data_IF_203994020933
#
_entry.id   IF_203994020933
#
_cell.length_a   1.000
_cell.length_b   1.000
_cell.length_c   1.000
_cell.angle_alpha   90.00
_cell.angle_beta   90.00
_cell.angle_gamma   90.00
#
_symmetry.space_group_name_H-M   'P 1'
#
loop_
_entity.id
_entity.type
_entity.pdbx_description
1 polymer ?
#
# COMPACT_ATOMS: atom_id res chain seq x y z
N UNK A 1 -2.14 5.52 30.11
CA UNK A 1 -2.65 4.04 30.49
C UNK A 1 -4.06 4.10 29.35
N UNK A 2 -3.39 3.09 28.27
CA UNK A 2 -3.99 2.98 27.33
C UNK A 2 -5.54 2.05 28.11
N UNK A 3 -6.76 2.41 27.19
CA UNK A 3 -8.15 1.63 27.38
C UNK A 3 -8.19 0.66 26.36
N UNK A 4 -7.53 -0.61 26.95
CA UNK A 4 -8.10 -1.12 25.90
C UNK A 4 -9.46 -1.87 25.72
N UNK A 5 -9.83 -1.96 23.99
CA UNK A 5 -11.46 -2.37 24.27
C UNK A 5 -11.54 -3.50 24.43
N UNK A 6 -12.29 -4.02 25.79
CA UNK A 6 -12.56 -5.22 26.04
C UNK A 6 -13.39 -6.30 24.75
N UNK A 7 -13.82 -6.15 23.65
CA UNK A 7 -14.14 -7.20 22.80
C UNK A 7 -13.23 -7.56 21.79
N UNK A 8 -11.85 -7.14 21.74
CA UNK A 8 -10.76 -7.49 21.28
C UNK A 8 -10.18 -8.76 21.38
N UNK A 9 -9.96 -10.41 20.88
CA UNK A 9 -9.18 -10.83 21.37
C UNK A 9 -8.04 -10.71 21.35
N UNK A 10 -7.25 -11.32 22.57
CA UNK A 10 -5.68 -11.32 22.66
C UNK A 10 -4.71 -11.31 21.22
N UNK A 11 -5.32 -12.34 20.83
CA UNK A 11 -4.86 -13.30 19.58
C UNK A 11 -4.81 -12.05 18.64
N UNK A 12 -6.25 -11.69 18.37
CA UNK A 12 -6.50 -10.70 16.97
C UNK A 12 -5.21 -10.24 16.28
N UNK A 13 -5.21 -10.29 15.01
CA UNK A 13 -4.51 -9.23 13.82
C UNK A 13 -5.07 -8.49 12.91
N UNK A 14 -4.29 -7.80 12.73
CA UNK A 14 -4.53 -6.46 12.24
C UNK A 14 -3.40 -6.58 10.65
N UNK A 15 -4.35 -6.75 9.41
CA UNK A 15 -3.70 -7.09 7.85
C UNK A 15 -3.55 -4.96 8.06
N UNK A 16 -1.89 -4.89 7.74
CA UNK A 16 -1.69 -3.32 7.89
C UNK A 16 -0.86 -3.44 6.60
N UNK A 17 -0.78 -1.83 5.73
CA UNK A 17 0.34 -1.57 5.03
C UNK A 17 0.51 -0.43 5.57
N UNK A 18 1.64 0.21 5.73
CA UNK A 18 2.97 0.91 5.87
C UNK A 18 2.96 1.63 4.62
N UNK A 19 2.59 2.96 4.54
CA UNK A 19 2.53 3.95 2.83
C UNK A 19 3.27 4.45 2.85
N UNK A 20 3.82 5.27 2.22
CA UNK A 20 4.29 7.00 1.63
C UNK A 20 3.00 7.63 0.82
N UNK A 21 2.25 8.32 1.09
CA UNK A 21 1.55 9.52 0.19
C UNK A 21 2.30 10.13 -1.06
N UNK A 22 1.80 10.37 -2.14
CA UNK A 22 1.91 11.02 -2.94
C UNK A 22 2.39 12.31 -3.12
N UNK A 23 2.65 13.60 -3.70
CA UNK A 23 1.81 14.56 -3.76
C UNK A 23 0.71 14.59 -4.83
N UNK A 24 0.47 16.16 -4.70
CA UNK A 24 -0.70 16.05 -6.38
C UNK A 24 -0.19 15.96 -7.63
N UNK A 25 0.97 15.66 -7.75
CA UNK A 25 1.81 15.55 -9.36
C UNK A 25 1.30 13.88 -9.34
N UNK A 26 1.76 13.02 -9.18
CA UNK A 26 1.42 11.82 -8.92
C UNK A 26 -0.07 11.37 -8.80
N UNK A 27 -0.61 11.94 -7.53
CA UNK A 27 -2.12 11.55 -7.71
C UNK A 27 -3.12 12.37 -9.18
N UNK A 28 -2.09 13.00 -9.23
CA UNK A 28 -3.57 13.65 -10.68
C UNK A 28 -3.07 12.51 -12.25
N UNK A 29 -1.99 12.38 -12.08
CA UNK A 29 -1.29 11.19 -13.23
C UNK A 29 -1.97 9.75 -12.74
N UNK A 30 -2.00 9.12 -11.15
CA UNK A 30 -3.16 7.86 -10.86
C UNK A 30 -4.22 7.96 -11.27
N UNK A 31 -5.01 9.29 -11.04
CA UNK A 31 -6.20 9.56 -11.35
C UNK A 31 -6.61 9.43 -12.81
N UNK A 32 -5.98 10.13 -13.48
CA UNK A 32 -5.82 10.18 -14.91
C UNK A 32 -6.13 8.50 -15.25
N UNK A 33 -5.26 7.63 -14.91
CA UNK A 33 -4.89 6.46 -15.50
C UNK A 33 -6.00 5.86 -15.08
N UNK A 34 -6.69 6.12 -13.94
CA UNK A 34 -8.48 5.46 -13.14
C UNK A 34 -9.02 5.63 -13.76
N UNK A 35 -9.22 6.68 -14.27
CA UNK A 35 -10.07 7.70 -15.28
C UNK A 35 -10.64 6.52 -16.47
N UNK A 36 -9.40 6.50 -17.15
CA UNK A 36 -9.32 5.41 -18.39
C UNK A 36 -10.08 4.18 -18.10
N UNK A 37 -9.51 3.30 -17.12
CA UNK A 37 -9.30 2.07 -16.55
C UNK A 37 -11.07 2.09 -15.53
N UNK A 38 -11.64 2.90 -15.54
CA UNK A 38 -13.16 2.72 -15.09
C UNK A 38 -13.94 2.78 -16.45
N UNK A 39 -13.84 3.56 -17.45
CA UNK A 39 -14.65 3.66 -18.83
C UNK A 39 -14.30 2.18 -19.55
N UNK A 40 -13.81 1.33 -18.90
CA UNK A 40 -13.48 0.07 -19.77
C UNK A 40 -14.27 -1.31 -18.68
N UNK A 41 -13.48 -0.89 -17.21
CA UNK A 41 -14.22 -1.64 -16.18
C UNK A 41 -14.92 -1.12 -15.29
N UNK A 42 -16.08 -0.64 -15.34
CA UNK A 42 -16.27 0.15 -14.20
C UNK A 42 -16.71 -0.37 -12.78
N UNK A 43 -16.26 -1.91 -12.95
CA UNK A 43 -16.67 -2.87 -11.60
C UNK A 43 -15.33 -2.95 -11.27
N UNK A 44 -14.07 -1.70 -11.46
CA UNK A 44 -12.82 -1.38 -10.68
C UNK A 44 -13.40 -0.46 -9.54
N UNK A 45 -12.46 -0.07 -8.73
CA UNK A 45 -12.38 0.92 -8.08
C UNK A 45 -12.24 2.45 -8.43
N UNK A 46 -12.73 3.59 -7.86
CA UNK A 46 -11.96 4.60 -8.25
C UNK A 46 -10.95 5.21 -7.01
N UNK A 47 -9.93 5.87 -7.43
CA UNK A 47 -9.24 6.73 -6.53
C UNK A 47 -9.90 7.99 -5.61
N UNK A 48 -10.57 7.51 -4.68
CA UNK A 48 -11.21 8.57 -4.25
C UNK A 48 -10.37 8.53 -2.32
N UNK A 49 -11.81 8.59 -1.55
CA UNK A 49 -11.16 8.80 -0.07
C UNK A 49 -10.70 7.79 0.59
N UNK A 50 -11.12 5.92 -0.26
CA UNK A 50 -11.65 5.07 0.50
C UNK A 50 -10.19 4.53 -0.30
N UNK A 51 -10.00 5.16 -1.42
CA UNK A 51 -8.99 4.24 -2.17
C UNK A 51 -7.54 5.47 -2.60
N UNK A 52 -7.08 5.58 -1.56
CA UNK A 52 -5.72 6.91 -1.68
C UNK A 52 -5.12 6.43 -2.61
N UNK A 53 -4.35 7.34 -3.51
CA UNK A 53 -2.65 7.05 -4.09
C UNK A 53 -2.35 7.25 -3.02
N UNK A 54 -0.93 5.87 -3.15
CA UNK A 54 0.32 5.43 -2.08
C UNK A 54 1.28 4.69 -2.72
N UNK A 55 2.34 4.60 -2.16
CA UNK A 55 3.37 3.73 -2.47
C UNK A 55 3.40 3.07 -0.73
N UNK A 56 2.41 1.54 -0.87
CA UNK A 56 3.35 0.73 -0.03
C UNK A 56 4.88 0.47 0.08
N UNK A 57 5.00 0.33 1.37
CA UNK A 57 6.44 0.09 1.48
C UNK A 57 6.64 -1.04 2.48
N UNK A 58 5.50 -1.91 3.01
CA UNK A 58 5.56 -2.70 3.61
C UNK A 58 4.29 -3.22 4.48
N UNK A 59 3.68 -4.33 3.70
CA UNK A 59 2.34 -5.01 4.49
C UNK A 59 2.62 -6.25 5.26
N UNK A 60 2.07 -6.26 6.69
CA UNK A 60 2.34 -7.60 7.58
C UNK A 60 0.72 -7.80 8.42
N UNK A 61 0.80 -8.66 8.87
CA UNK A 61 -0.46 -8.75 9.78
C UNK A 61 0.57 -8.62 11.16
N UNK A 62 -0.37 -7.54 11.87
CA UNK A 62 -0.06 -6.86 13.23
C UNK A 62 -0.80 -7.39 14.50
N UNK A 63 -0.11 -7.89 15.73
CA UNK A 63 -1.22 -7.79 16.69
C UNK A 63 -2.09 -6.77 16.74
N UNK A 64 -3.30 -6.98 16.56
CA UNK A 64 -3.87 -5.60 16.87
C UNK A 64 -3.93 -4.73 18.16
N UNK A 65 -3.06 -5.24 19.16
CA UNK A 65 -2.85 -4.71 20.78
C UNK A 65 -1.83 -4.21 20.67
N UNK A 66 -1.12 -4.03 19.80
CA UNK A 66 0.27 -3.66 19.50
C UNK A 66 0.26 -2.91 18.56
N UNK A 67 -0.83 -2.27 17.90
CA UNK A 67 -0.83 -1.19 16.98
C UNK A 67 -0.18 0.10 17.22
N UNK A 68 -0.26 1.06 18.55
CA UNK A 68 0.35 1.50 18.90
C UNK A 68 1.54 2.17 19.41
N UNK A 69 2.22 0.52 19.89
CA UNK A 69 3.59 0.55 19.79
C UNK A 69 4.39 0.01 18.43
N UNK A 70 3.24 -0.30 17.70
CA UNK A 70 3.58 0.09 16.15
C UNK A 70 3.91 1.12 15.32
N UNK A 71 3.22 1.79 15.33
CA UNK A 71 3.16 3.00 15.46
C UNK A 71 4.23 3.69 15.97
N UNK A 72 4.63 4.02 17.12
CA UNK A 72 5.27 4.95 17.24
C UNK A 72 6.98 4.35 17.09
N UNK A 73 7.56 2.65 16.65
CA UNK A 73 8.23 2.03 15.99
C UNK A 73 8.48 2.93 14.54
N UNK A 74 7.38 2.67 13.68
CA UNK A 74 7.17 3.31 12.20
C UNK A 74 7.82 4.93 12.49
N UNK A 75 6.90 5.73 13.18
CA UNK A 75 7.20 7.25 13.17
C UNK A 75 8.71 7.56 14.16
N UNK A 76 9.41 6.46 14.56
CA UNK A 76 11.23 6.67 15.04
C UNK A 76 11.55 6.26 13.17
N UNK A 77 11.21 5.54 12.51
CA UNK A 77 12.26 5.60 11.29
C UNK A 77 11.72 6.76 10.23
N UNK A 78 10.43 6.69 10.25
CA UNK A 78 9.99 7.81 9.29
C UNK A 78 11.08 9.22 9.41
N UNK A 79 10.84 10.05 11.02
CA UNK A 79 11.42 10.48 11.28
C UNK A 79 13.35 10.76 11.39
N UNK A 80 13.58 9.67 10.87
CA UNK A 80 14.90 9.66 11.05
C UNK A 80 15.45 9.84 9.35
N UNK A 81 14.71 8.75 8.15
CA UNK A 81 14.76 9.14 6.95
C UNK A 81 14.10 9.86 6.18
N UNK A 82 13.58 10.82 6.69
CA UNK A 82 12.85 12.26 6.08
C UNK A 82 12.55 12.22 4.95
N UNK A 83 11.32 11.08 4.29
CA UNK A 83 11.30 10.75 2.89
C UNK A 83 10.51 12.00 3.02
N UNK A 84 9.94 13.14 3.21
CA UNK A 84 9.27 14.39 2.21
C UNK A 84 10.50 15.57 1.94
N UNK A 85 11.59 14.99 2.00
CA UNK A 85 12.73 15.30 1.39
C UNK A 85 13.57 14.57 0.00
N UNK A 86 13.04 13.97 -0.01
CA UNK A 86 12.65 12.49 -1.65
C UNK A 86 12.07 13.74 -2.71
N UNK A 87 12.79 13.50 -3.50
CA UNK A 87 12.70 13.43 -5.47
C UNK A 87 12.37 11.85 -5.90
N UNK A 88 11.37 11.70 -6.00
CA UNK A 88 11.36 9.93 -6.69
C UNK A 88 10.62 10.58 -8.17
N UNK A 89 10.71 9.24 -8.67
CA UNK A 89 10.79 9.07 -10.34
C UNK A 89 9.62 8.15 -10.93
N UNK A 90 8.42 8.53 -11.36
CA UNK A 90 7.65 7.89 -11.85
C UNK A 90 8.70 7.05 -13.51
N UNK A 91 8.46 6.29 -13.59
CA UNK A 91 9.43 5.39 -14.55
C UNK A 91 8.67 4.75 -15.80
N UNK A 92 6.98 3.76 -15.42
CA UNK A 92 6.07 3.38 -16.28
C UNK A 92 4.84 2.75 -15.49
N UNK A 93 4.07 2.46 -16.84
CA UNK A 93 3.03 1.68 -16.46
C UNK A 93 3.69 0.44 -16.24
N UNK A 94 2.62 -0.27 -15.81
CA UNK A 94 3.15 -1.77 -15.07
C UNK A 94 1.30 -2.34 -14.99
N UNK A 95 1.36 -3.69 -15.27
CA UNK A 95 0.17 -4.38 -13.87
C UNK A 95 0.35 -5.25 -13.18
N UNK A 96 -0.25 -5.78 -12.16
CA UNK A 96 -0.44 -6.95 -11.72
C UNK A 96 -1.45 -7.99 -12.27
N UNK A 97 -1.09 -9.09 -12.73
CA UNK A 97 -2.19 -9.99 -13.68
C UNK A 97 -2.73 -10.80 -12.54
N UNK A 98 -4.47 -10.53 -12.55
CA UNK A 98 -5.47 -11.41 -11.78
C UNK A 98 -6.38 -12.03 -12.75
N UNK A 99 -6.17 -12.93 -13.64
CA UNK A 99 -7.21 -13.37 -14.67
C UNK A 99 -8.51 -13.25 -14.43
N UNK A 100 -9.13 -12.63 -14.63
CA UNK A 100 -9.06 -12.42 -16.35
C UNK A 100 -8.93 -10.83 -15.93
N UNK A 101 -8.55 -9.80 -14.87
CA UNK A 101 -8.27 -8.71 -15.28
C UNK A 101 -6.73 -8.41 -14.81
N UNK A 102 -6.25 -7.26 -14.58
CA UNK A 102 -5.29 -7.25 -13.78
C UNK A 102 -5.32 -5.88 -13.03
N UNK A 103 -4.10 -5.62 -11.86
CA UNK A 103 -4.14 -4.39 -11.08
C UNK A 103 -2.70 -3.78 -11.32
N UNK A 104 -3.76 -2.28 -12.24
CA UNK A 104 -2.70 -1.80 -13.31
C UNK A 104 -1.76 -0.63 -11.78
N UNK A 105 -0.95 -0.08 -12.73
CA UNK A 105 0.43 0.53 -11.79
C UNK A 105 1.05 1.71 -12.44
N UNK A 106 1.81 2.59 -11.50
CA UNK A 106 2.65 3.50 -12.19
C UNK A 106 3.73 2.91 -11.18
N UNK A 107 4.80 2.70 -12.00
CA UNK A 107 6.19 1.85 -11.01
C UNK A 107 6.80 3.25 -10.65
N UNK A 108 7.21 3.06 -9.74
CA UNK A 108 8.53 4.21 -8.93
C UNK A 108 10.09 3.46 -9.05
N UNK A 109 10.76 4.73 -9.58
CA UNK A 109 12.55 3.89 -9.12
C UNK A 109 12.33 3.60 -7.73
N UNK A 110 13.38 2.53 -7.60
CA UNK A 110 13.82 1.69 -6.29
C UNK A 110 14.77 2.29 -6.09
N UNK A 111 14.77 3.64 -5.16
CA UNK A 111 16.23 3.91 -4.90
C UNK A 111 16.49 3.63 -3.60
N UNK A 112 18.05 3.83 -3.35
CA UNK A 112 18.57 3.24 -2.36
C UNK A 112 17.70 3.71 -0.94
N UNK A 113 17.48 5.52 -0.76
CA UNK A 113 16.96 5.91 -0.04
C UNK A 113 15.57 4.88 0.36
N UNK A 114 14.71 4.78 -0.72
CA UNK A 114 13.16 3.69 -0.78
C UNK A 114 13.43 2.43 -0.51
N UNK A 115 14.77 1.84 -0.82
CA UNK A 115 14.65 0.72 -0.08
C UNK A 115 15.26 0.47 1.19
N UNK A 116 16.24 1.31 1.75
CA UNK A 116 16.52 1.76 3.22
C UNK A 116 15.52 1.80 4.16
N UNK A 117 14.31 2.52 3.55
CA UNK A 117 13.37 3.00 4.83
C UNK A 117 12.28 1.63 4.62
N UNK A 118 12.57 0.80 3.27
CA UNK A 118 11.32 -0.48 3.67
C UNK A 118 11.84 -1.55 4.64
N UNK A 119 13.76 -2.02 4.52
CA UNK A 119 14.36 -2.30 4.98
C UNK A 119 14.20 -2.41 6.93
N UNK A 120 14.71 -0.85 6.94
CA UNK A 120 14.23 -0.13 8.57
C UNK A 120 13.36 -0.21 8.99
N UNK A 121 11.53 -0.29 8.15
CA UNK A 121 10.37 -0.65 8.43
C UNK A 121 10.37 -2.01 8.89
N UNK A 122 10.88 -3.17 8.21
CA UNK A 122 11.19 -4.40 8.29
C UNK A 122 11.45 -4.85 10.12
N UNK A 123 12.52 -3.89 9.88
CA UNK A 123 13.23 -4.37 11.52
C UNK A 123 12.80 -3.78 12.30
N UNK A 124 11.78 -2.70 12.42
CA UNK A 124 11.41 -1.92 13.33
C UNK A 124 10.19 -2.42 14.43
N UNK A 125 9.35 -2.66 13.31
CA UNK A 125 7.75 -3.34 13.36
C UNK A 125 7.56 -4.84 13.65
N UNK A 126 9.17 -5.65 13.24
CA UNK A 126 8.80 -7.41 13.21
C UNK A 126 8.20 -7.27 15.00
N UNK A 127 9.17 -6.97 16.09
CA UNK A 127 8.47 -7.53 17.36
C UNK A 127 6.67 -7.12 17.67
N UNK A 128 6.04 -6.79 16.61
CA UNK A 128 4.53 -6.68 16.96
C UNK A 128 3.83 -7.15 15.92
N UNK A 129 4.56 -8.18 14.76
CA UNK A 129 4.12 -8.87 13.94
C UNK A 129 3.70 -9.77 13.88
N UNK A 130 2.59 -10.86 13.88
CA UNK A 130 2.38 -12.03 13.49
C UNK A 130 3.03 -12.81 12.16
N UNK A 131 2.95 -13.87 11.70
CA UNK A 131 3.01 -14.64 10.75
C UNK A 131 2.05 -14.88 9.78
N UNK A 132 1.11 -15.29 10.40
CA UNK A 132 -0.03 -15.02 9.35
C UNK A 132 -1.09 -14.30 9.67
N UNK A 133 -2.54 -13.98 9.48
CA UNK A 133 -3.46 -13.72 9.89
C UNK A 133 -4.78 -14.45 8.85
N UNK A 134 -5.95 -13.42 9.10
CA UNK A 134 -7.15 -14.72 8.80
C UNK A 134 -7.94 -13.17 7.68
N UNK A 135 -9.00 -13.77 7.36
CA UNK A 135 -9.77 -12.44 6.38
C UNK A 135 -10.70 -11.62 7.42
N UNK A 136 -10.67 -11.97 8.35
CA UNK A 136 -11.04 -10.62 9.61
C UNK A 136 -10.36 -9.80 9.75
N UNK A 137 -8.46 -10.02 9.57
CA UNK A 137 -7.47 -9.22 9.93
C UNK A 137 -7.77 -8.05 9.33
N UNK A 138 -8.73 -8.12 7.70
CA UNK A 138 -8.73 -7.11 6.75
C UNK A 138 -9.60 -6.07 7.00
N UNK A 139 -9.98 -4.75 6.24
CA UNK A 139 -11.35 -4.05 6.73
C UNK A 139 -12.79 -4.43 5.82
N UNK A 140 -13.58 -4.52 6.58
CA UNK A 140 -14.80 -5.18 5.88
C UNK A 140 -15.31 -3.70 5.24
N UNK A 141 -15.81 -3.98 3.77
CA UNK A 141 -16.20 -3.09 2.65
C UNK A 141 -17.58 -3.18 3.44
N UNK A 142 -18.06 -1.90 3.67
CA UNK A 142 -19.93 -2.01 3.19
C UNK A 142 -20.32 -2.59 2.27
N UNK A 143 -19.86 -3.13 1.22
CA UNK A 143 -20.48 -3.46 0.01
C UNK A 143 -20.36 -4.98 -0.19
N UNK A 144 -19.79 -5.66 1.44
CA UNK A 144 -20.07 -6.75 1.22
C UNK A 144 -18.88 -7.75 0.30
N UNK A 145 -18.01 -7.16 -0.46
CA UNK A 145 -17.32 -8.11 -0.87
C UNK A 145 -16.19 -8.78 0.03
N UNK A 146 -16.53 -9.74 -0.34
CA UNK A 146 -15.30 -10.86 0.51
C UNK A 146 -13.74 -10.72 0.27
N UNK A 147 -13.07 -10.57 1.02
CA UNK A 147 -11.82 -10.64 1.47
C UNK A 147 -11.36 -11.84 0.87
N UNK A 148 -10.43 -12.10 -0.44
CA UNK A 148 -9.70 -13.28 -1.04
C UNK A 148 -8.56 -14.08 -0.55
N UNK A 149 -8.83 -15.09 0.12
CA UNK A 149 -7.73 -16.14 0.59
C UNK A 149 -6.02 -15.53 -0.20
N UNK A 150 -6.58 -15.35 -1.00
CA UNK A 150 -4.85 -15.32 -1.79
C UNK A 150 -4.51 -13.48 -1.05
N UNK A 151 -5.56 -12.92 -0.66
CA UNK A 151 -4.47 -11.74 -0.03
C UNK A 151 -4.13 -11.83 1.49
N UNK A 152 -4.37 -13.02 2.01
CA UNK A 152 -4.41 -13.48 3.00
C UNK A 152 -2.85 -14.11 3.25
N UNK A 153 -2.68 -14.75 1.89
CA UNK A 153 -1.37 -15.31 1.68
C UNK A 153 -0.26 -14.13 1.05
N UNK A 154 -1.08 -13.54 0.94
CA UNK A 154 0.17 -12.05 -0.35
C UNK A 154 0.56 -11.54 1.02
N UNK A 155 -0.11 -10.89 2.41
CA UNK A 155 0.44 -10.34 2.97
C UNK A 155 1.18 -10.63 3.77
N UNK A 156 0.95 -12.23 4.28
CA UNK A 156 1.67 -13.38 4.66
C UNK A 156 2.95 -13.98 4.43
N UNK A 157 3.47 -13.30 2.77
CA UNK A 157 4.33 -13.49 2.13
C UNK A 157 5.59 -12.26 1.67
N UNK A 158 5.02 -11.16 1.67
CA UNK A 158 4.79 -9.78 1.75
C UNK A 158 6.46 -9.78 1.89
N UNK A 159 7.08 -9.80 2.32
CA UNK A 159 8.43 -9.82 3.17
C UNK A 159 9.35 -10.79 2.10
N UNK A 160 9.32 -11.94 1.97
CA UNK A 160 10.06 -12.48 1.37
C UNK A 160 10.06 -12.22 -0.34
N UNK A 161 8.92 -12.33 -0.72
CA UNK A 161 8.39 -12.22 -2.20
C UNK A 161 8.94 -10.58 -2.36
N UNK A 162 8.63 -9.40 -1.72
CA UNK A 162 8.52 -7.94 -2.20
C UNK A 162 9.37 -7.27 -1.28
N UNK A 163 10.63 -7.60 -0.61
CA UNK A 163 11.28 -6.80 -0.20
C UNK A 163 12.80 -6.74 -1.06
N UNK A 164 13.62 -5.69 -0.99
CA UNK A 164 15.23 -6.05 -0.85
C UNK A 164 15.36 -5.59 -2.81
N UNK A 165 16.18 -6.14 -3.55
CA UNK A 165 15.73 -6.61 -5.04
C UNK A 165 14.65 -6.89 -5.33
N UNK A 166 13.98 -7.53 -4.83
CA UNK A 166 12.43 -7.95 -5.33
C UNK A 166 11.44 -6.58 -5.05
N UNK A 167 11.86 -5.72 -4.01
CA UNK A 167 11.33 -4.44 -4.15
C UNK A 167 10.69 -3.84 -5.02
N UNK A 168 9.31 -3.77 -5.86
CA UNK A 168 8.92 -3.07 -6.98
C UNK A 168 8.04 -1.96 -6.30
N UNK A 169 8.75 -0.48 -5.90
CA UNK A 169 7.00 0.23 -5.01
C UNK A 169 6.56 0.86 -6.65
N UNK A 170 5.05 1.16 -6.16
CA UNK A 170 4.32 1.44 -7.13
C UNK A 170 3.28 1.84 -6.28
N UNK A 171 2.27 2.97 -7.52
CA UNK A 171 1.19 4.04 -6.80
C UNK A 171 0.13 2.99 -7.71
N UNK A 172 -0.74 2.09 -6.97
CA UNK A 172 -1.91 1.19 -8.47
C UNK A 172 -2.92 2.05 -8.56
N UNK A 173 -3.08 2.01 -9.83
CA UNK A 173 -3.81 2.86 -10.26
C UNK A 173 -5.81 2.44 -10.63
N UNK A 174 -5.86 1.06 -11.06
CA UNK A 174 -6.86 0.59 -10.42
C UNK A 174 -6.56 -1.11 -11.42
N UNK A 175 -8.31 -1.27 -11.48
CA UNK A 175 -8.11 -2.40 -12.29
C UNK A 175 -8.93 -2.73 -13.86
N UNK A 176 -8.54 -3.85 -14.41
CA UNK A 176 -8.95 -3.19 -15.87
C UNK A 176 -9.02 -5.07 -16.72
N UNK A 177 -9.64 -4.79 -17.33
CA UNK A 177 -9.18 -6.07 -18.14
C UNK A 177 -8.05 -6.61 -18.72
N UNK A 178 -7.48 -7.91 -18.57
CA UNK A 178 -5.70 -7.83 -19.25
C UNK A 178 -5.60 -7.58 -20.51
N UNK A 179 -6.75 -7.90 -21.59
CA UNK A 179 -6.18 -7.37 -23.23
C UNK A 179 -6.03 -5.82 -23.22
N UNK A 180 -6.60 -5.72 -22.07
CA UNK A 180 -6.93 -3.36 -22.43
C UNK A 180 -5.38 -3.27 -21.81
N UNK A 181 -5.13 -3.45 -20.84
CA UNK A 181 -4.04 -3.47 -19.96
C UNK A 181 -2.68 -3.88 -20.76
N UNK A 182 -2.43 -4.99 -21.73
CA UNK A 182 -1.55 -5.38 -22.79
C UNK A 182 -1.64 -4.29 -23.46
N UNK A 183 -2.31 -3.54 -23.90
CA UNK A 183 -2.37 -2.02 -25.15
C UNK A 183 -1.81 -1.27 -24.34
N UNK A 184 -2.21 -0.93 -23.31
CA UNK A 184 -1.89 0.30 -22.17
C UNK A 184 -0.07 0.13 -21.97
N UNK A 185 0.66 -1.38 -22.23
CA UNK A 185 1.65 -1.31 -21.55
C UNK A 185 2.62 -0.56 -23.10
N UNK A 186 1.74 -1.15 -23.96
CA UNK A 186 2.58 -0.24 -25.26
C UNK A 186 2.63 0.62 -25.74
N UNK A 187 2.07 1.52 -25.29
CA UNK A 187 2.23 2.94 -24.79
C UNK A 187 3.27 3.41 -24.64
N UNK A 188 3.77 5.27 -24.92
CA UNK A 188 4.79 5.62 -24.60
C UNK A 188 4.02 6.21 -23.07
N UNK A 189 5.30 6.23 -21.82
CA UNK A 189 5.31 6.50 -20.89
C UNK A 189 5.99 7.75 -20.66
N UNK A 190 5.35 8.69 -19.94
CA UNK A 190 6.32 10.09 -20.32
C UNK A 190 7.24 10.57 -18.27
N UNK A 191 8.00 9.77 -18.13
CA UNK A 191 8.38 9.92 -16.97
C UNK A 191 8.46 11.42 -16.32
N UNK A 192 7.84 11.36 -15.00
CA UNK A 192 8.04 12.34 -14.07
C UNK A 192 8.48 12.36 -12.77
N UNK A 193 8.74 13.26 -12.26
CA UNK A 193 9.26 13.68 -10.89
C UNK A 193 7.76 14.15 -10.08
N UNK A 194 7.96 13.37 -8.70
CA UNK A 194 7.52 13.85 -7.94
C UNK A 194 7.25 14.00 -6.39
N UNK A 195 7.53 13.73 -5.02
CA UNK A 195 8.05 13.73 -4.18
C UNK A 195 6.89 13.34 -2.85
N UNK A 196 7.21 12.32 -1.73
CA UNK A 196 6.10 12.06 -0.71
C UNK A 196 5.95 13.23 0.22
N UNK A 197 4.78 13.64 0.58
CA UNK A 197 4.06 14.55 1.64
C UNK A 197 3.71 13.75 2.87
N UNK A 198 3.04 12.54 3.00
CA UNK A 198 3.16 11.92 4.17
C UNK A 198 3.29 10.77 3.82
N UNK A 199 3.54 10.05 5.36
CA UNK A 199 2.95 8.47 5.41
C UNK A 199 2.00 8.25 6.19
N UNK A 200 1.30 7.07 6.22
CA UNK A 200 0.49 6.45 6.65
C UNK A 200 0.56 5.18 6.85
N UNK A 201 -0.23 4.56 8.25
CA UNK A 201 -0.67 3.26 8.65
C UNK A 201 -2.10 2.87 7.97
N UNK A 202 -2.42 1.72 6.99
CA UNK A 202 -3.77 1.71 6.96
C UNK A 202 -3.93 0.01 7.10
N UNK A 203 -5.33 -0.38 7.62
CA UNK A 203 -5.85 -1.57 7.15
C UNK A 203 -6.23 -1.92 6.04
N UNK A 204 -5.76 -2.93 5.47
CA UNK A 204 -6.17 -3.59 4.07
C UNK A 204 -7.30 -3.95 4.04
N UNK A 205 -7.52 -3.48 2.69
CA UNK A 205 -9.45 -3.78 2.56
C UNK A 205 -9.27 -5.16 1.29
N UNK A 206 -10.47 -4.96 0.65
CA UNK A 206 -10.36 -5.81 -0.52
C UNK A 206 -9.31 -5.29 -1.98
N UNK A 207 -9.03 -6.63 -2.84
CA UNK A 207 -7.86 -5.92 -3.79
C UNK A 207 -6.81 -5.35 -3.01
N UNK A 208 -6.21 -5.67 -1.97
CA UNK A 208 -5.07 -5.41 -0.93
C UNK A 208 -5.00 -3.36 -1.31
N UNK A 209 -6.31 -3.16 -1.21
CA UNK A 209 -5.99 -1.23 -1.09
C UNK A 209 -5.81 -0.71 0.49
N UNK A 210 -5.24 0.13 0.31
CA UNK A 210 -5.41 1.04 1.53
C UNK A 210 -6.39 1.44 1.96
N UNK A 211 -7.32 1.13 2.68
CA UNK A 211 -8.75 1.13 2.82
C UNK A 211 -8.95 2.27 4.47
N UNK A 212 -8.97 1.58 5.69
CA UNK A 212 -9.05 2.20 6.80
C UNK A 212 -7.64 2.88 7.18
N UNK A 213 -7.64 4.32 6.95
CA UNK A 213 -6.52 4.93 7.87
C UNK A 213 -6.38 4.64 9.37
N UNK A 214 -5.52 3.90 10.27
CA UNK A 214 -5.17 3.86 11.39
C UNK A 214 -4.76 4.43 12.21
N UNK A 215 -3.31 5.22 11.54
CA UNK A 215 -2.56 6.43 11.81
C UNK A 215 -2.04 6.72 10.79
N UNK A 216 -2.22 8.67 10.94
CA UNK A 216 -0.87 9.15 9.85
C UNK A 216 0.37 9.11 11.24
N UNK A 217 2.05 9.08 9.65
CA UNK A 217 3.28 8.96 10.64
C UNK A 217 3.59 10.61 10.68
N UNK A 218 3.78 11.10 11.87
CA UNK A 218 4.77 12.17 11.83
C UNK A 218 5.77 12.13 11.38
N UNK A 219 5.40 12.87 10.26
CA UNK A 219 6.86 12.95 9.21
C UNK A 219 8.01 14.84 10.24
N UNK A 220 8.79 14.46 10.79
CA UNK A 220 9.12 15.60 11.24
C UNK A 220 10.08 16.36 10.26
N UNK A 221 9.87 17.83 10.24
CA UNK A 221 10.83 18.37 8.79
C UNK A 221 12.25 18.17 9.12
#
# INVERSE_FOLDING_TARGET
>A
MSIQDPDVPDDAATAIDVVLEPDETMTEHARGVNARLLTVYPNGFALDADHQPHITVLQRFARTADLPDLYAAANVVFAREKPTTWTLTAAKLYYIPSPPIGLAGIVVEATEDVLRLQQKLIEAIAPFTVPCGTVDAFASTQQGRDIQEFLVQYVATFVPAASGEKFNPHVTTGAGPQDYLDEMMTEPFETFAFSPVGASVYQLGTFGTAQKKLAALTLTP
#
